data_IF_881786854875
#
_entry.id   IF_881786854875
#
_cell.length_a   1.000
_cell.length_b   1.000
_cell.length_c   1.000
_cell.angle_alpha   90.00
_cell.angle_beta   90.00
_cell.angle_gamma   90.00
#
_symmetry.space_group_name_H-M   'P 1'
#
loop_
_entity.id
_entity.type
_entity.pdbx_description
1 polymer ?
#
# COMPACT_ATOMS: atom_id res chain seq x y z
N UNK A 1 -25.57 25.77 -12.39
CA UNK A 1 -26.02 26.45 -11.57
C UNK A 1 -27.34 25.30 -10.56
N UNK A 2 -28.74 25.86 -11.54
CA UNK A 2 -29.50 25.31 -11.04
C UNK A 2 -30.39 23.85 -10.94
N UNK A 3 -29.36 22.89 -11.45
CA UNK A 3 -29.81 21.50 -11.65
C UNK A 3 -28.92 20.97 -10.07
N UNK A 4 -27.69 21.43 -10.15
CA UNK A 4 -27.10 21.25 -8.40
C UNK A 4 -27.56 21.57 -7.10
N UNK A 5 -28.50 22.73 -7.49
CA UNK A 5 -29.23 23.44 -6.30
C UNK A 5 -30.65 22.63 -5.73
N UNK A 6 -31.21 21.78 -7.31
CA UNK A 6 -32.35 21.19 -7.10
C UNK A 6 -32.27 20.14 -7.05
N UNK A 7 -30.84 19.40 -7.17
CA UNK A 7 -30.30 17.93 -6.69
C UNK A 7 -29.84 18.04 -4.63
N UNK A 8 -29.59 19.25 -4.92
CA UNK A 8 -29.05 19.90 -3.26
C UNK A 8 -30.67 19.77 -2.24
N UNK A 9 -31.21 20.43 -2.89
CA UNK A 9 -33.02 20.67 -2.73
C UNK A 9 -33.58 19.16 -2.50
N UNK A 10 -32.98 18.38 -2.90
CA UNK A 10 -33.85 17.35 -3.12
C UNK A 10 -33.73 16.23 -2.54
N UNK A 11 -32.12 16.23 -2.18
CA UNK A 11 -31.22 15.20 -1.00
C UNK A 11 -31.47 16.06 0.25
N UNK A 12 -31.31 17.21 0.10
CA UNK A 12 -31.62 17.91 1.73
C UNK A 12 -33.14 18.01 2.05
N UNK A 13 -34.10 16.52 2.07
CA UNK A 13 -35.26 16.49 2.70
C UNK A 13 -35.31 15.88 4.38
N UNK A 14 -35.76 15.93 5.32
CA UNK A 14 -35.97 14.72 6.07
C UNK A 14 -36.66 13.54 6.22
N UNK A 15 -36.23 12.40 6.49
CA UNK A 15 -36.28 11.36 6.51
C UNK A 15 -35.80 10.98 4.92
N UNK A 16 -34.64 11.51 4.13
CA UNK A 16 -34.23 10.70 3.47
C UNK A 16 -33.57 9.67 3.84
N UNK A 17 -33.57 8.39 2.71
CA UNK A 17 -32.77 7.27 3.05
C UNK A 17 -31.44 6.57 3.15
N UNK A 18 -30.57 7.58 3.87
CA UNK A 18 -29.34 7.95 3.62
C UNK A 18 -28.45 6.42 3.69
N UNK A 19 -28.86 5.53 5.15
CA UNK A 19 -28.39 4.06 5.48
C UNK A 19 -29.04 3.50 3.85
N UNK A 20 -30.08 3.55 3.47
CA UNK A 20 -30.00 2.69 2.18
C UNK A 20 -29.42 2.96 1.18
N UNK A 21 -28.98 4.45 1.03
CA UNK A 21 -28.79 4.48 -0.31
C UNK A 21 -26.97 4.10 -0.07
N UNK A 22 -26.64 4.23 1.07
CA UNK A 22 -24.60 3.97 1.14
C UNK A 22 -24.72 2.77 0.96
N UNK A 23 -25.49 1.99 2.07
CA UNK A 23 -25.31 0.59 1.74
C UNK A 23 -25.76 0.04 0.30
N UNK A 24 -26.65 0.80 -0.85
CA UNK A 24 -26.83 0.21 -1.44
C UNK A 24 -25.55 0.42 -2.72
N UNK A 25 -24.90 1.48 -2.56
CA UNK A 25 -23.60 1.61 -3.45
C UNK A 25 -23.06 0.43 -3.41
N UNK A 26 -22.85 0.35 -1.62
CA UNK A 26 -21.21 -0.17 -0.98
C UNK A 26 -21.46 -1.67 -1.29
N UNK A 27 -23.13 -2.08 -1.62
CA UNK A 27 -23.47 -3.79 -1.75
C UNK A 27 -22.57 -4.07 -3.46
N UNK A 28 -23.02 -2.39 -4.44
CA UNK A 28 -23.36 -2.49 -5.54
C UNK A 28 -21.54 -2.33 -5.94
N UNK A 29 -20.73 -1.95 -5.45
CA UNK A 29 -19.59 -1.80 -5.61
C UNK A 29 -18.92 -3.20 -5.39
N UNK A 30 -19.32 -3.74 -4.33
CA UNK A 30 -18.40 -5.07 -3.81
C UNK A 30 -19.05 -6.47 -4.45
N UNK A 31 -20.60 -6.31 -5.57
CA UNK A 31 -21.05 -7.15 -6.38
C UNK A 31 -20.12 -7.01 -7.36
N UNK A 32 -20.04 -5.47 -7.83
CA UNK A 32 -18.83 -5.19 -9.16
C UNK A 32 -17.62 -5.85 -9.11
N UNK A 33 -16.85 -5.29 -7.72
CA UNK A 33 -15.49 -5.91 -7.55
C UNK A 33 -15.47 -7.51 -7.53
N UNK A 34 -16.63 -7.75 -6.83
CA UNK A 34 -16.48 -9.38 -6.99
C UNK A 34 -16.16 -10.00 -8.26
N UNK A 35 -17.30 -9.80 -9.29
CA UNK A 35 -17.22 -10.27 -10.73
C UNK A 35 -16.13 -9.65 -11.13
N UNK A 36 -15.13 -8.52 -11.02
CA UNK A 36 -13.97 -8.45 -11.94
C UNK A 36 -12.78 -9.71 -11.08
N UNK A 37 -13.40 -9.70 -10.03
CA UNK A 37 -12.22 -10.93 -9.28
C UNK A 37 -12.40 -12.33 -9.61
N UNK A 38 -13.77 -12.35 -10.06
CA UNK A 38 -14.12 -13.63 -10.28
C UNK A 38 -13.68 -13.96 -12.11
N UNK A 39 -13.32 -12.72 -12.84
CA UNK A 39 -13.54 -12.75 -14.27
C UNK A 39 -11.51 -13.04 -14.16
N UNK A 40 -11.16 -12.52 -13.07
CA UNK A 40 -9.27 -12.83 -13.05
C UNK A 40 -8.78 -14.13 -12.40
N UNK A 41 -9.88 -14.53 -11.51
CA UNK A 41 -10.01 -16.04 -11.10
C UNK A 41 -10.04 -16.94 -12.28
N UNK A 42 -11.02 -16.96 -13.13
CA UNK A 42 -11.06 -17.92 -14.84
C UNK A 42 -9.71 -17.62 -15.68
N UNK A 43 -9.10 -16.43 -15.34
CA UNK A 43 -8.07 -16.32 -16.25
C UNK A 43 -6.83 -16.94 -15.04
N UNK A 44 -7.25 -17.32 -14.30
CA UNK A 44 -6.01 -17.48 -13.60
C UNK A 44 -6.02 -19.49 -13.17
N UNK A 45 -7.03 -20.19 -14.09
CA UNK A 45 -7.27 -21.66 -14.49
C UNK A 45 -6.62 -22.17 -15.29
N UNK A 46 -6.21 -20.97 -16.39
CA UNK A 46 -5.30 -21.62 -17.51
C UNK A 46 -3.95 -22.29 -17.23
N UNK A 47 -3.85 -23.05 -18.26
CA UNK A 47 -2.88 -24.70 -17.78
C UNK A 47 -1.62 -24.27 -18.18
N UNK A 48 -1.50 -23.14 -19.15
CA UNK A 48 -0.52 -22.78 -20.12
C UNK A 48 -0.45 -21.68 -19.83
N UNK A 49 1.28 -21.00 -20.50
CA UNK A 49 1.90 -20.07 -20.05
C UNK A 49 1.13 -18.91 -21.44
N UNK A 50 1.10 -17.65 -21.50
CA UNK A 50 0.68 -16.68 -22.97
C UNK A 50 1.89 -17.46 -24.23
N UNK A 51 1.58 -17.57 -25.27
CA UNK A 51 2.35 -17.76 -25.94
C UNK A 51 3.87 -16.95 -26.07
N UNK A 52 3.62 -15.36 -25.68
CA UNK A 52 4.91 -14.95 -25.86
C UNK A 52 5.44 -14.83 -24.18
N UNK A 53 5.38 -15.73 -23.44
CA UNK A 53 6.25 -16.29 -22.15
C UNK A 53 6.46 -17.64 -21.89
N UNK A 54 5.98 -18.90 -23.35
CA UNK A 54 6.49 -19.75 -22.85
C UNK A 54 7.67 -20.52 -23.34
N UNK A 55 8.42 -19.23 -23.73
CA UNK A 55 10.42 -19.90 -23.55
C UNK A 55 10.77 -19.34 -22.59
N UNK A 56 10.46 -18.39 -21.59
CA UNK A 56 10.52 -17.54 -20.88
C UNK A 56 9.93 -18.24 -19.14
N UNK A 57 9.39 -18.84 -19.26
CA UNK A 57 8.55 -18.75 -17.91
C UNK A 57 8.65 -20.85 -18.15
N UNK A 58 9.48 -21.15 -17.10
CA UNK A 58 9.34 -23.01 -17.08
C UNK A 58 7.72 -22.95 -16.88
N UNK A 59 6.97 -24.52 -16.90
CA UNK A 59 5.47 -25.12 -16.67
C UNK A 59 5.53 -25.22 -15.36
N UNK A 60 6.30 -25.12 -14.40
CA UNK A 60 6.33 -25.51 -13.11
C UNK A 60 6.17 -23.90 -12.12
N UNK A 61 7.17 -23.52 -13.06
CA UNK A 61 6.78 -21.92 -12.28
C UNK A 61 5.69 -20.66 -12.50
N UNK A 62 5.14 -21.81 -13.79
CA UNK A 62 3.93 -20.79 -14.28
C UNK A 62 2.86 -21.69 -13.34
N UNK A 63 3.09 -22.42 -12.97
CA UNK A 63 1.45 -23.71 -12.38
C UNK A 63 1.68 -23.15 -10.53
N UNK A 64 2.63 -23.03 -10.34
CA UNK A 64 3.40 -22.46 -8.88
C UNK A 64 2.52 -20.75 -9.11
N UNK A 65 2.52 -20.04 -9.85
CA UNK A 65 2.33 -18.97 -9.68
C UNK A 65 0.57 -18.52 -9.92
N UNK A 66 0.25 -19.52 -10.71
CA UNK A 66 -1.51 -19.77 -11.20
C UNK A 66 -1.78 -20.42 -9.59
N UNK A 67 -1.67 -20.96 -9.24
CA UNK A 67 -1.58 -21.68 -7.86
C UNK A 67 -1.57 -20.53 -6.94
N UNK A 68 -0.68 -19.72 -6.45
CA UNK A 68 -0.49 -18.57 -5.70
C UNK A 68 -1.98 -17.51 -5.90
N UNK A 69 -1.73 -16.83 -7.60
CA UNK A 69 -2.27 -16.17 -7.79
C UNK A 69 -4.29 -16.50 -7.45
N UNK A 70 -4.64 -18.02 -7.79
CA UNK A 70 -5.53 -18.39 -7.20
C UNK A 70 -6.23 -18.32 -5.64
N UNK A 71 -4.84 -18.89 -4.99
CA UNK A 71 -5.36 -18.98 -3.42
C UNK A 71 -5.21 -17.14 -3.03
N UNK A 72 -5.22 -16.17 -3.46
CA UNK A 72 -4.68 -14.74 -3.56
C UNK A 72 -6.37 -14.37 -3.64
N UNK A 73 -6.79 -14.62 -4.75
CA UNK A 73 -7.85 -14.53 -5.07
C UNK A 73 -8.86 -14.53 -4.45
N UNK A 74 -8.88 -15.84 -4.22
CA UNK A 74 -10.25 -16.70 -2.96
C UNK A 74 -9.87 -15.83 -1.79
N UNK A 75 -8.42 -15.56 -1.29
CA UNK A 75 -8.86 -14.63 0.20
C UNK A 75 -9.20 -13.49 -0.39
N UNK A 76 -9.13 -12.85 -1.00
CA UNK A 76 -9.88 -11.12 -1.35
C UNK A 76 -10.69 -11.52 -1.43
N UNK A 77 -11.83 -12.33 -1.96
CA UNK A 77 -12.84 -12.44 -1.88
C UNK A 77 -13.20 -12.47 -0.79
N UNK A 78 -13.02 -13.61 0.14
CA UNK A 78 -13.83 -14.26 1.41
C UNK A 78 -13.07 -13.07 2.50
N UNK A 79 -12.35 -12.56 2.54
CA UNK A 79 -11.55 -11.08 3.37
C UNK A 79 -12.91 -9.81 3.00
N UNK A 80 -13.12 -9.77 1.93
CA UNK A 80 -13.57 -8.76 1.21
C UNK A 80 -15.32 -8.91 1.46
N UNK A 81 -15.86 -10.17 2.10
CA UNK A 81 -16.91 -10.64 1.70
C UNK A 81 -17.17 -10.26 3.31
N UNK A 82 -16.27 -10.98 4.06
CA UNK A 82 -16.34 -10.35 5.53
C UNK A 82 -15.82 -8.92 5.83
N UNK A 83 -15.11 -8.25 5.23
CA UNK A 83 -15.25 -6.81 5.38
C UNK A 83 -16.83 -6.47 4.85
N UNK A 84 -17.20 -6.50 4.23
CA UNK A 84 -18.99 -6.37 3.72
C UNK A 84 -19.79 -6.40 4.72
N UNK A 85 -20.07 -7.50 5.36
CA UNK A 85 -20.54 -7.94 6.42
C UNK A 85 -20.42 -7.18 7.62
N UNK A 86 -18.99 -6.52 7.86
CA UNK A 86 -18.57 -5.90 8.98
C UNK A 86 -18.95 -4.17 8.29
N UNK A 87 -19.04 -3.98 7.39
CA UNK A 87 -19.66 -2.74 7.16
C UNK A 87 -20.92 -2.62 7.30
N UNK A 88 -21.94 -3.74 6.53
CA UNK A 88 -23.11 -3.73 6.82
C UNK A 88 -23.66 -3.65 8.40
N UNK A 89 -22.94 -4.24 9.25
CA UNK A 89 -23.04 -4.56 10.61
C UNK A 89 -22.71 -3.18 11.21
N UNK A 90 -22.35 -2.59 10.80
CA UNK A 90 -21.97 -1.30 11.35
C UNK A 90 -22.72 0.18 11.30
N UNK A 91 -23.35 -0.13 9.73
CA UNK A 91 -24.50 0.42 9.60
C UNK A 91 -25.44 0.31 9.97
N UNK A 92 -26.32 -0.96 9.81
CA UNK A 92 -27.46 -1.16 10.47
C UNK A 92 -27.46 -0.93 12.10
N UNK A 93 -26.35 -1.43 12.80
CA UNK A 93 -26.40 -1.41 14.18
C UNK A 93 -26.05 -0.36 14.48
N UNK A 94 -25.70 0.97 13.90
CA UNK A 94 -25.60 2.12 14.69
C UNK A 94 -23.72 2.15 15.59
N UNK A 95 -23.36 1.32 14.87
CA UNK A 95 -22.25 1.42 15.66
C UNK A 95 -21.27 2.40 15.87
N UNK A 96 -21.27 3.83 15.47
CA UNK A 96 -20.64 4.69 15.16
C UNK A 96 -20.95 5.50 16.01
N UNK A 97 -22.38 5.86 16.44
CA UNK A 97 -23.24 6.61 17.33
C UNK A 97 -22.64 5.83 18.67
N UNK A 98 -22.50 4.81 18.68
CA UNK A 98 -22.73 4.12 20.11
C UNK A 98 -21.20 4.11 20.53
N UNK A 99 -20.19 4.07 19.85
CA UNK A 99 -18.88 4.00 19.99
C UNK A 99 -18.64 5.80 20.43
N UNK A 100 -19.02 6.26 19.76
CA UNK A 100 -18.78 8.28 20.29
C UNK A 100 -19.26 8.13 21.50
N UNK A 101 -20.81 7.38 21.93
CA UNK A 101 -21.11 7.76 23.31
C UNK A 101 -20.26 7.20 24.39
N UNK A 102 -19.94 6.04 23.89
CA UNK A 102 -19.35 5.37 24.99
C UNK A 102 -17.97 6.19 25.10
N UNK A 103 -16.95 6.30 24.25
CA UNK A 103 -15.67 7.21 24.03
C UNK A 103 -15.90 8.47 25.33
N UNK A 104 -16.68 8.83 25.30
CA UNK A 104 -17.44 10.00 25.69
C UNK A 104 -17.42 10.14 27.24
N UNK A 105 -18.26 8.93 27.47
CA UNK A 105 -18.48 8.08 28.91
C UNK A 105 -17.03 8.17 29.15
N UNK A 106 -16.14 7.35 28.96
CA UNK A 106 -14.57 6.86 29.22
C UNK A 106 -13.84 8.17 29.65
N UNK A 107 -13.99 9.79 28.32
CA UNK A 107 -13.71 10.83 28.46
C UNK A 107 -13.67 11.67 29.66
N UNK A 108 -15.16 11.48 30.34
CA UNK A 108 -15.54 12.19 31.09
C UNK A 108 -15.22 11.48 32.96
N UNK A 109 -14.66 9.75 32.63
CA UNK A 109 -14.59 9.33 33.78
C UNK A 109 -13.13 9.32 34.09
N UNK A 110 -12.17 8.94 33.15
CA UNK A 110 -10.86 8.90 33.41
C UNK A 110 -10.04 10.31 32.54
N UNK A 111 -10.41 11.07 32.16
CA UNK A 111 -9.72 12.45 31.65
C UNK A 111 -9.82 13.85 32.58
N UNK A 112 -8.36 14.60 32.80
CA UNK A 112 -8.66 15.58 33.21
C UNK A 112 -9.84 16.85 32.78
N UNK A 113 -10.38 17.70 33.41
CA UNK A 113 -11.14 18.51 33.10
C UNK A 113 -10.68 19.59 31.87
N UNK A 114 -9.47 19.31 31.78
CA UNK A 114 -8.75 20.29 30.51
C UNK A 114 -8.92 19.27 29.20
N UNK A 115 -9.04 18.07 29.16
CA UNK A 115 -9.24 17.38 27.77
C UNK A 115 -10.68 17.03 27.88
N UNK A 116 -11.75 17.31 28.25
CA UNK A 116 -13.17 17.49 27.87
C UNK A 116 -13.91 17.63 26.85
N UNK A 117 -12.88 18.38 25.75
CA UNK A 117 -13.29 18.95 25.23
C UNK A 117 -13.80 18.38 23.50
N UNK A 118 -14.86 18.63 22.64
CA UNK A 118 -15.41 17.73 21.60
C UNK A 118 -13.92 17.34 20.82
N UNK A 119 -12.51 18.28 20.59
CA UNK A 119 -11.34 17.48 19.81
C UNK A 119 -10.53 16.36 20.49
N UNK A 120 -11.15 16.72 22.24
CA UNK A 120 -10.23 15.38 22.79
C UNK A 120 -11.05 14.20 22.25
N UNK A 121 -12.37 14.29 22.31
CA UNK A 121 -12.92 13.10 22.27
C UNK A 121 -13.37 12.69 21.35
N UNK A 122 -13.21 13.10 19.98
CA UNK A 122 -12.73 13.13 18.57
C UNK A 122 -11.58 12.14 18.39
N UNK A 123 -10.72 12.91 19.53
CA UNK A 123 -9.15 12.22 19.30
C UNK A 123 -9.56 10.12 20.08
N UNK A 124 -9.67 10.65 21.07
CA UNK A 124 -10.25 9.42 21.85
C UNK A 124 -11.45 8.39 20.76
N UNK A 125 -12.15 8.66 20.55
CA UNK A 125 -13.05 8.27 19.12
C UNK A 125 -12.79 7.51 17.88
N UNK A 126 -11.55 8.26 17.69
CA UNK A 126 -11.26 7.88 16.41
C UNK A 126 -9.86 7.06 16.63
N UNK A 127 -8.67 6.85 18.17
CA UNK A 127 -8.16 5.80 17.93
C UNK A 127 -8.86 4.44 18.59
N UNK A 128 -9.62 4.82 19.58
CA UNK A 128 -10.30 3.46 19.85
C UNK A 128 -11.15 2.85 18.29
N UNK A 129 -11.43 3.66 17.76
CA UNK A 129 -12.21 2.82 16.32
C UNK A 129 -11.10 2.27 15.38
N UNK A 130 -9.92 3.00 15.64
CA UNK A 130 -8.69 2.40 14.66
C UNK A 130 -8.43 0.86 15.49
N UNK A 131 -8.40 0.80 16.85
CA UNK A 131 -8.15 -0.28 17.57
C UNK A 131 -9.05 -1.18 17.02
N UNK A 132 -10.12 -0.98 17.16
CA UNK A 132 -12.09 -1.81 16.66
C UNK A 132 -11.48 -2.61 15.39
N UNK A 133 -11.44 -1.46 14.58
CA UNK A 133 -10.98 -2.05 12.64
C UNK A 133 -9.67 -2.76 13.33
N UNK A 134 -8.55 -2.84 13.53
CA UNK A 134 -7.51 -3.12 13.77
C UNK A 134 -7.43 -4.59 14.59
N UNK A 135 -8.43 -5.00 15.22
CA UNK A 135 -9.21 -6.13 16.16
C UNK A 135 -9.80 -6.98 15.34
N UNK A 136 -10.63 -6.14 14.27
CA UNK A 136 -11.76 -6.96 13.44
C UNK A 136 -11.07 -7.40 11.96
N UNK A 137 -9.75 -6.86 11.91
CA UNK A 137 -9.30 -7.15 10.42
C UNK A 137 -8.15 -8.24 10.96
N UNK A 138 -7.23 -8.42 12.34
CA UNK A 138 -6.71 -8.77 12.40
C UNK A 138 -6.20 -10.60 12.38
N UNK A 139 -7.59 -11.30 12.45
CA UNK A 139 -7.48 -12.81 12.11
C UNK A 139 -7.48 -12.79 10.42
N UNK A 140 -8.22 -11.72 9.63
CA UNK A 140 -7.38 -11.81 8.04
C UNK A 140 -6.44 -12.11 7.70
N UNK A 141 -5.43 -10.78 8.71
CA UNK A 141 -4.09 -10.79 8.64
C UNK A 141 -2.98 -11.97 8.83
N UNK A 142 -3.30 -12.83 10.02
CA UNK A 142 -3.15 -13.80 10.68
C UNK A 142 -3.40 -14.94 9.24
N UNK A 143 -4.10 -15.13 8.77
CA UNK A 143 -4.34 -16.18 7.59
C UNK A 143 -3.47 -15.46 6.92
N UNK A 144 -3.63 -14.06 6.57
CA UNK A 144 -3.01 -13.74 5.00
C UNK A 144 -1.20 -14.44 5.17
N UNK A 145 -0.46 -14.00 6.29
CA UNK A 145 0.49 -13.75 6.44
C UNK A 145 1.52 -15.22 7.28
N UNK A 146 0.91 -15.92 7.77
CA UNK A 146 0.93 -17.40 8.30
C UNK A 146 0.34 -18.52 7.48
N UNK A 147 -0.51 -18.55 7.31
CA UNK A 147 -1.07 -19.38 6.55
C UNK A 147 -1.41 -19.24 4.78
N UNK A 148 -1.34 -18.32 4.65
CA UNK A 148 -1.87 -17.70 2.95
C UNK A 148 0.12 -17.75 1.84
N UNK A 149 0.60 -16.35 2.74
CA UNK A 149 2.28 -16.23 2.44
C UNK A 149 3.14 -17.44 2.95
N UNK A 150 3.03 -18.04 3.59
CA UNK A 150 3.87 -19.03 4.03
C UNK A 150 3.48 -20.27 3.18
N UNK A 151 2.27 -20.66 2.89
CA UNK A 151 2.36 -22.13 2.33
C UNK A 151 2.96 -21.82 0.80
N UNK A 152 3.50 -20.46 0.47
CA UNK A 152 4.04 -20.42 -0.90
C UNK A 152 5.51 -20.32 -0.49
N UNK A 153 5.89 -20.01 0.28
CA UNK A 153 7.14 -19.65 1.15
C UNK A 153 7.77 -18.27 0.89
N UNK A 154 6.81 -17.28 0.81
CA UNK A 154 7.17 -15.99 0.96
C UNK A 154 7.12 -15.05 2.18
N UNK A 155 6.46 -16.13 3.26
CA UNK A 155 6.53 -15.14 4.76
C UNK A 155 7.66 -15.83 5.34
N UNK A 156 8.57 -14.40 5.82
CA UNK A 156 9.82 -15.19 6.46
C UNK A 156 9.53 -14.03 8.04
N UNK A 157 8.28 -14.13 8.08
CA UNK A 157 7.65 -12.92 9.90
C UNK A 157 7.61 -13.97 10.53
N UNK A 158 8.04 -13.76 11.84
CA UNK A 158 8.07 -14.68 12.96
C UNK A 158 7.10 -14.38 13.52
N UNK A 159 5.75 -14.81 14.65
CA UNK A 159 5.15 -14.26 15.51
C UNK A 159 4.92 -13.01 15.90
N UNK A 160 6.79 -13.41 16.56
CA UNK A 160 6.67 -12.49 17.71
C UNK A 160 7.02 -10.97 16.87
N UNK A 161 8.03 -11.20 15.59
CA UNK A 161 7.85 -10.05 15.08
C UNK A 161 6.67 -9.38 14.56
N UNK A 162 5.77 -10.11 13.99
CA UNK A 162 4.56 -9.78 13.28
C UNK A 162 3.70 -8.64 15.06
N UNK A 163 3.63 -9.45 15.78
CA UNK A 163 3.32 -8.52 17.08
C UNK A 163 3.92 -7.27 17.31
N UNK A 164 5.30 -7.34 17.32
CA UNK A 164 6.02 -6.46 17.57
C UNK A 164 5.90 -5.05 16.50
N UNK A 165 5.66 -5.36 15.23
CA UNK A 165 5.65 -4.70 14.62
C UNK A 165 4.21 -3.98 14.56
N UNK A 166 2.98 -4.40 14.88
CA UNK A 166 1.77 -4.07 15.68
C UNK A 166 1.65 -3.24 16.44
N UNK A 167 2.54 -3.51 17.38
CA UNK A 167 2.54 -2.50 18.46
C UNK A 167 3.54 -1.15 18.40
N UNK A 168 4.43 -1.55 17.62
CA UNK A 168 5.14 -0.60 17.04
C UNK A 168 3.98 0.73 15.80
N UNK A 169 3.86 0.23 15.48
CA UNK A 169 2.50 0.83 14.16
C UNK A 169 1.72 1.88 15.43
N UNK A 170 0.84 0.94 15.81
CA UNK A 170 0.16 1.10 17.13
C UNK A 170 0.59 2.23 18.06
N UNK A 171 1.53 2.37 17.94
CA UNK A 171 2.78 3.67 19.45
C UNK A 171 2.56 4.60 18.20
N UNK A 172 3.40 4.40 16.88
CA UNK A 172 3.37 5.66 16.25
C UNK A 172 2.42 5.98 16.32
N UNK A 173 0.55 5.90 15.53
CA UNK A 173 -0.44 6.12 15.65
C UNK A 173 -0.98 6.81 16.46
N UNK A 174 -0.62 6.46 17.97
CA UNK A 174 -0.84 7.16 18.86
C UNK A 174 -0.21 8.31 19.23
N UNK A 175 1.29 8.37 18.91
CA UNK A 175 1.91 9.45 18.59
C UNK A 175 1.27 10.49 17.53
N UNK A 176 1.29 9.93 16.47
CA UNK A 176 1.03 11.30 15.50
C UNK A 176 -0.35 11.67 15.23
N UNK A 177 -1.38 10.47 15.37
CA UNK A 177 -2.75 10.87 14.86
C UNK A 177 -3.09 11.86 15.88
N UNK A 178 -2.99 11.91 16.83
CA UNK A 178 -3.62 13.30 17.98
C UNK A 178 -3.57 14.31 17.75
N UNK A 179 -1.95 14.88 17.52
CA UNK A 179 -1.79 16.32 17.00
C UNK A 179 -1.99 16.08 15.77
N UNK A 180 -2.20 15.73 14.64
CA UNK A 180 -2.49 16.00 13.54
C UNK A 180 -4.14 16.57 13.12
N UNK A 181 -4.60 15.70 14.53
CA UNK A 181 -6.55 15.33 14.44
C UNK A 181 -6.79 16.21 15.13
N UNK A 182 -5.87 17.08 16.25
CA UNK A 182 -6.11 18.58 16.85
C UNK A 182 -5.73 19.35 16.25
N UNK A 183 -5.09 19.57 15.04
CA UNK A 183 -4.60 20.22 14.04
C UNK A 183 -5.44 20.31 13.15
N UNK A 184 -6.36 19.44 12.26
CA UNK A 184 -7.05 19.56 11.27
C UNK A 184 -8.71 19.66 12.09
N UNK A 185 -9.02 19.46 13.33
CA UNK A 185 -10.29 19.79 13.73
C UNK A 185 -10.53 21.26 14.10
N UNK A 186 -9.04 21.72 15.04
CA UNK A 186 -9.06 23.08 15.45
C UNK A 186 -8.88 24.19 14.39
N UNK A 187 -8.52 23.44 12.70
CA UNK A 187 -8.78 24.96 11.24
C UNK A 187 -10.02 24.91 11.00
N UNK A 188 -10.68 23.99 11.02
CA UNK A 188 -12.02 24.20 10.89
C UNK A 188 -13.21 24.92 12.07
N UNK A 189 -12.88 24.77 12.77
CA UNK A 189 -13.52 25.49 14.11
C UNK A 189 -13.00 27.10 14.18
N UNK A 190 -11.62 27.39 13.80
CA UNK A 190 -11.16 28.29 13.76
C UNK A 190 -11.50 29.06 11.89
N UNK A 191 -11.94 28.60 11.03
CA UNK A 191 -11.70 29.31 9.64
C UNK A 191 -13.47 29.24 9.41
N UNK A 192 -14.48 28.64 9.95
CA UNK A 192 -15.94 28.73 9.33
C UNK A 192 -15.77 28.20 8.27
N UNK A 193 -16.60 28.84 7.35
CA UNK A 193 -16.95 28.44 5.53
C UNK A 193 -15.30 28.57 4.67
N UNK A 194 -14.28 29.28 5.32
CA UNK A 194 -13.24 29.20 4.46
C UNK A 194 -12.12 28.02 4.63
N UNK A 195 -12.33 26.99 6.00
CA UNK A 195 -12.04 26.04 6.08
C UNK A 195 -11.17 25.29 5.35
N UNK A 196 -11.78 25.00 3.75
CA UNK A 196 -11.72 23.82 2.55
C UNK A 196 -9.98 24.94 2.49
N UNK A 197 -9.71 25.61 2.42
CA UNK A 197 -8.52 26.44 1.98
C UNK A 197 -7.56 25.97 2.82
N UNK A 198 -7.06 26.33 4.18
CA UNK A 198 -6.37 26.01 5.46
C UNK A 198 -6.26 24.61 5.84
N UNK A 199 -7.30 23.62 5.27
CA UNK A 199 -7.03 22.17 6.03
C UNK A 199 -6.40 21.95 4.37
N UNK A 200 -6.68 22.32 3.41
CA UNK A 200 -6.02 21.52 2.16
C UNK A 200 -4.45 22.11 2.64
N UNK A 201 -4.25 22.89 2.76
CA UNK A 201 -2.84 23.90 3.26
C UNK A 201 -1.96 23.33 3.98
N UNK A 202 -2.58 22.85 5.34
CA UNK A 202 -2.45 21.94 6.29
C UNK A 202 -1.77 20.28 6.06
N UNK A 203 -2.83 19.47 5.06
CA UNK A 203 -2.71 18.46 4.61
C UNK A 203 -1.50 18.67 3.56
N UNK A 204 -1.28 19.59 2.80
CA UNK A 204 -0.19 19.39 1.74
C UNK A 204 1.29 19.66 2.68
N UNK A 205 1.02 20.40 3.69
CA UNK A 205 2.06 20.86 4.28
C UNK A 205 2.56 19.15 5.58
N UNK A 206 1.83 19.24 6.00
CA UNK A 206 1.89 17.77 6.53
C UNK A 206 2.52 16.68 5.57
N UNK A 207 1.77 16.25 4.40
CA UNK A 207 2.39 15.32 3.32
C UNK A 207 3.77 15.57 3.07
N UNK A 208 4.21 16.85 2.90
CA UNK A 208 5.25 17.10 2.76
C UNK A 208 6.22 16.62 3.55
N UNK A 209 6.30 17.23 5.00
CA UNK A 209 6.64 16.60 6.30
C UNK A 209 6.47 15.26 6.08
N UNK A 210 5.68 14.64 5.78
CA UNK A 210 5.63 13.15 6.06
C UNK A 210 6.62 12.43 4.99
N UNK A 211 6.25 12.75 3.71
CA UNK A 211 7.20 11.86 2.89
C UNK A 211 9.05 12.24 2.88
N UNK A 212 9.17 13.31 3.97
CA UNK A 212 10.42 13.72 4.35
C UNK A 212 10.75 12.75 5.56
N UNK A 213 9.76 12.81 6.57
CA UNK A 213 10.51 11.96 7.72
C UNK A 213 10.27 10.43 7.76
N UNK A 214 9.11 10.47 7.04
CA UNK A 214 8.82 8.74 7.31
C UNK A 214 10.33 7.89 7.14
N UNK A 215 10.87 7.96 5.89
CA UNK A 215 12.41 7.50 6.04
C UNK A 215 13.30 7.52 6.80
N UNK A 216 13.55 8.84 7.08
CA UNK A 216 14.73 8.85 8.22
C UNK A 216 14.23 8.60 9.52
N UNK A 217 13.14 8.86 10.06
CA UNK A 217 12.60 8.77 11.67
C UNK A 217 11.43 7.49 12.34
N UNK A 218 10.70 7.13 10.52
CA UNK A 218 9.60 5.88 10.85
C UNK A 218 10.02 4.50 10.77
N UNK A 219 10.51 4.30 9.01
CA UNK A 219 11.32 3.32 8.38
C UNK A 219 12.50 2.53 9.00
N UNK A 220 13.30 3.20 9.83
CA UNK A 220 14.22 2.81 10.79
C UNK A 220 13.92 1.90 12.02
N UNK A 221 12.80 2.70 12.68
CA UNK A 221 11.87 1.74 13.51
C UNK A 221 11.54 0.00 13.39
N UNK A 222 11.02 0.15 11.75
CA UNK A 222 10.63 -1.48 11.17
C UNK A 222 12.00 -2.31 10.52
N UNK A 223 12.78 -1.53 9.78
CA UNK A 223 13.63 -1.96 8.81
C UNK A 223 15.23 -1.26 9.59
N UNK A 224 16.16 -1.81 9.70
CA UNK A 224 17.32 -1.98 9.33
C UNK A 224 18.20 -1.34 7.80
N UNK A 225 18.59 -0.48 7.71
CA UNK A 225 19.17 0.35 6.51
C UNK A 225 20.38 0.52 6.67
N UNK A 226 21.29 -0.18 6.35
CA UNK A 226 22.73 -0.12 5.69
C UNK A 226 23.23 0.31 4.83
N UNK A 227 24.25 0.69 4.64
CA UNK A 227 24.71 1.03 3.26
C UNK A 227 25.21 0.39 2.42
N UNK A 228 25.21 0.81 1.39
CA UNK A 228 25.28 -0.65 0.59
C UNK A 228 26.87 -0.69 0.41
N UNK A 229 27.38 -2.14 0.74
CA UNK A 229 28.77 -2.05 0.74
C UNK A 229 29.65 -2.12 -0.76
N UNK A 230 30.80 -1.69 -0.66
CA UNK A 230 31.85 -1.46 -1.97
C UNK A 230 31.41 -2.74 -2.57
N UNK A 231 31.22 -2.41 -4.12
CA UNK A 231 31.36 -3.19 -5.09
C UNK A 231 31.20 -2.74 -6.35
N UNK A 232 31.03 -3.93 -7.26
CA UNK A 232 30.37 -3.83 -8.56
C UNK A 232 28.85 -3.42 -8.89
N UNK A 233 28.34 -3.51 -8.01
CA UNK A 233 26.91 -3.26 -8.09
C UNK A 233 26.43 -1.71 -7.98
N UNK A 234 27.52 -1.67 -6.25
CA UNK A 234 27.88 0.01 -6.27
C UNK A 234 28.21 1.05 -7.16
N UNK A 235 29.46 0.62 -7.95
CA UNK A 235 29.88 1.34 -9.04
C UNK A 235 29.37 1.44 -10.18
N UNK A 236 28.49 0.69 -10.60
CA UNK A 236 27.10 0.39 -11.85
C UNK A 236 26.27 2.11 -11.35
N UNK A 237 25.91 1.66 -10.25
CA UNK A 237 24.60 2.53 -9.92
C UNK A 237 25.01 3.82 -9.25
N UNK A 238 26.31 3.92 -9.16
CA UNK A 238 26.75 5.44 -8.99
C UNK A 238 27.06 5.98 -10.50
N UNK A 239 28.07 5.37 -11.54
CA UNK A 239 27.96 5.54 -13.18
C UNK A 239 26.85 5.84 -13.50
N UNK A 240 25.52 5.20 -13.35
CA UNK A 240 24.56 5.41 -14.05
C UNK A 240 23.90 6.68 -13.37
N UNK A 241 23.51 6.68 -12.00
CA UNK A 241 22.88 8.10 -11.43
C UNK A 241 23.75 9.25 -11.84
N UNK A 242 25.62 9.07 -12.47
CA UNK A 242 25.86 9.87 -12.76
C UNK A 242 25.25 10.44 -13.99
N UNK A 243 25.26 9.56 -15.19
CA UNK A 243 25.19 9.76 -16.37
C UNK A 243 23.69 10.38 -16.52
N UNK A 244 22.70 9.78 -15.38
CA UNK A 244 21.26 10.76 -15.68
C UNK A 244 21.20 11.89 -14.90
N UNK A 245 22.68 12.16 -14.46
CA UNK A 245 22.26 13.66 -13.53
C UNK A 245 21.50 13.51 -12.04
N UNK A 246 21.61 12.13 -12.10
CA UNK A 246 20.37 12.45 -10.45
C UNK A 246 21.82 12.39 -9.38
N UNK A 247 20.51 13.08 -8.89
CA UNK A 247 21.76 13.84 -7.36
C UNK A 247 21.51 12.50 -6.12
N UNK A 248 22.02 11.72 -6.39
CA UNK A 248 22.46 10.64 -5.64
C UNK A 248 23.56 11.05 -4.18
N UNK A 249 22.72 10.88 -3.32
CA UNK A 249 23.42 11.24 -2.25
C UNK A 249 24.14 9.67 -1.50
N UNK A 250 23.41 8.90 -1.13
CA UNK A 250 23.79 7.71 -0.57
C UNK A 250 23.04 6.31 -0.90
N UNK A 251 23.31 5.12 -1.08
CA UNK A 251 23.11 3.75 -1.56
C UNK A 251 22.73 3.09 -0.07
N UNK A 252 21.24 2.44 0.15
CA UNK A 252 21.05 1.60 0.87
C UNK A 252 20.77 0.73 0.85
N UNK A 253 20.98 -0.33 1.33
CA UNK A 253 20.52 -1.86 1.41
C UNK A 253 19.46 -2.18 3.09
N UNK A 254 18.59 -2.42 2.66
CA UNK A 254 16.83 -2.73 3.62
C UNK A 254 16.79 -4.05 3.67
N UNK A 255 16.86 -4.59 5.07
CA UNK A 255 16.58 -6.09 5.40
C UNK A 255 15.11 -6.47 5.16
N UNK A 256 14.48 -6.03 4.01
CA UNK A 256 13.66 -6.99 3.04
C UNK A 256 13.17 -8.11 3.90
N UNK A 257 14.13 -8.91 3.54
CA UNK A 257 13.94 -10.82 3.61
C UNK A 257 13.67 -10.99 5.50
N UNK A 258 13.56 -9.90 5.81
CA UNK A 258 13.41 -10.24 7.54
C UNK A 258 11.57 -10.50 7.49
N UNK A 259 10.72 -9.82 6.77
CA UNK A 259 9.26 -9.84 6.28
C UNK A 259 8.71 -10.46 4.97
N UNK A 260 9.43 -10.57 4.50
CA UNK A 260 9.47 -11.66 2.98
C UNK A 260 10.19 -11.99 2.23
N UNK A 261 9.96 -12.92 0.82
CA UNK A 261 11.15 -13.25 0.17
C UNK A 261 11.00 -12.23 -1.29
N UNK A 262 9.96 -10.94 -0.97
CA UNK A 262 9.84 -10.35 -2.16
C UNK A 262 10.43 -9.11 -2.35
N UNK A 263 11.10 -8.64 -3.49
CA UNK A 263 12.06 -7.74 -4.17
C UNK A 263 11.64 -6.55 -4.23
N UNK A 264 12.05 -5.06 -4.31
CA UNK A 264 11.77 -4.30 -4.31
C UNK A 264 13.24 -3.17 -4.27
N UNK A 265 12.86 -2.01 -5.09
CA UNK A 265 14.00 -1.05 -5.26
C UNK A 265 12.96 0.49 -5.12
N UNK A 266 13.40 1.44 -4.59
CA UNK A 266 12.57 2.54 -4.46
C UNK A 266 14.03 3.84 -4.11
N UNK A 267 13.60 4.78 -4.38
CA UNK A 267 14.14 6.13 -3.66
C UNK A 267 13.27 7.07 -3.39
N UNK A 268 13.87 7.71 -2.28
CA UNK A 268 13.28 9.12 -1.19
C UNK A 268 14.47 9.99 -0.89
N UNK A 269 13.62 11.63 -0.39
CA UNK A 269 14.64 12.50 0.00
C UNK A 269 14.13 13.32 -1.34
N UNK A 270 14.75 14.97 -0.67
CA UNK A 270 14.60 16.21 -0.88
C UNK A 270 14.56 15.80 -2.42
N UNK A 271 14.44 17.02 -3.53
CA UNK A 271 14.67 16.98 -4.48
C UNK A 271 16.37 17.15 -5.33
N UNK A 272 16.75 17.77 -4.60
CA UNK A 272 18.28 17.98 -4.42
C UNK A 272 19.44 17.15 -3.86
N UNK A 273 18.93 15.82 -2.66
CA UNK A 273 19.79 14.97 -2.25
C UNK A 273 18.62 13.81 -2.13
N UNK A 274 19.13 12.68 -2.85
CA UNK A 274 17.96 11.27 -2.93
C UNK A 274 18.87 10.73 -2.41
N UNK A 275 18.48 9.83 -2.21
CA UNK A 275 18.95 8.17 -0.99
C UNK A 275 18.05 7.38 -2.29
N UNK A 276 19.03 6.01 -2.57
CA UNK A 276 18.40 4.88 -3.04
C UNK A 276 18.12 3.93 -2.13
N UNK A 277 17.28 2.92 -2.00
CA UNK A 277 16.95 2.16 -1.13
C UNK A 277 17.26 0.69 -2.09
N UNK A 278 17.72 -0.46 -2.12
CA UNK A 278 17.55 -1.39 -2.46
C UNK A 278 17.50 -2.92 -1.46
N UNK A 279 16.49 -3.47 -1.68
CA UNK A 279 15.78 -4.69 -0.84
C UNK A 279 16.81 -5.62 -0.96
N UNK A 280 17.57 -6.32 -0.08
CA UNK A 280 18.37 -7.21 -0.06
C UNK A 280 18.02 -8.57 -0.81
N UNK A 281 16.76 -8.83 -0.86
CA UNK A 281 15.80 -10.13 -1.83
C UNK A 281 16.24 -9.63 -3.33
N UNK A 282 16.57 -8.55 -3.55
CA UNK A 282 16.91 -8.49 -4.93
C UNK A 282 18.36 -8.40 -5.17
N UNK A 283 18.98 -7.92 -4.42
CA UNK A 283 20.55 -8.54 -4.37
C UNK A 283 20.92 -9.71 -4.55
N UNK A 284 20.17 -10.33 -3.88
CA UNK A 284 20.32 -11.22 -3.37
C UNK A 284 19.71 -12.73 -4.93
N UNK A 285 19.10 -12.44 -5.64
CA UNK A 285 18.24 -13.08 -6.40
C UNK A 285 18.19 -12.22 -8.11
N UNK A 286 19.15 -11.47 -8.14
CA UNK A 286 19.28 -11.00 -9.32
C UNK A 286 21.10 -10.67 -9.37
N UNK A 287 21.41 -10.36 -10.70
CA UNK A 287 22.76 -10.38 -11.82
C UNK A 287 22.83 -8.67 -11.31
N UNK A 288 24.04 -7.80 -11.01
CA UNK A 288 24.22 -6.73 -10.94
C UNK A 288 23.69 -6.02 -12.12
N UNK A 289 23.71 -6.63 -13.68
CA UNK A 289 22.64 -6.03 -14.50
C UNK A 289 21.79 -6.00 -14.45
N UNK A 290 20.85 -6.50 -13.43
CA UNK A 290 19.54 -6.60 -13.43
C UNK A 290 19.09 -5.77 -12.77
N UNK A 291 19.77 -5.92 -11.62
CA UNK A 291 19.51 -4.76 -10.09
C UNK A 291 19.75 -3.72 -10.72
N UNK A 292 20.51 -3.06 -11.62
CA UNK A 292 20.97 -1.51 -12.49
C UNK A 292 19.79 -1.23 -13.80
N UNK A 293 19.29 -2.28 -14.16
CA UNK A 293 18.10 -2.24 -15.03
C UNK A 293 16.91 -2.17 -14.21
N UNK A 294 16.83 -2.22 -13.28
CA UNK A 294 15.28 -2.17 -12.85
C UNK A 294 15.48 -0.77 -11.46
N UNK A 295 17.11 -0.32 -11.36
CA UNK A 295 17.01 1.18 -10.80
C UNK A 295 16.96 2.24 -12.04
N UNK A 296 17.42 1.70 -13.32
CA UNK A 296 17.23 2.90 -14.35
C UNK A 296 15.69 2.87 -14.82
N UNK A 297 14.94 2.05 -14.76
CA UNK A 297 13.50 1.70 -14.06
C UNK A 297 12.86 3.05 -13.17
N UNK A 298 13.05 3.09 -12.08
CA UNK A 298 12.82 3.85 -11.02
C UNK A 298 13.49 4.81 -11.04
N UNK A 299 14.76 5.02 -11.59
CA UNK A 299 15.40 6.37 -11.96
C UNK A 299 14.64 7.23 -13.42
N UNK A 300 14.09 6.26 -14.46
CA UNK A 300 13.19 6.91 -15.58
C UNK A 300 11.91 7.44 -14.48
N UNK A 301 11.21 6.85 -13.83
CA UNK A 301 9.96 7.38 -12.95
C UNK A 301 10.42 9.11 -12.61
N UNK A 302 11.95 9.46 -11.81
CA UNK A 302 12.45 10.64 -11.37
C UNK A 302 12.24 11.53 -12.61
N UNK A 303 13.27 10.93 -13.70
CA UNK A 303 13.42 11.57 -14.94
C UNK A 303 12.38 12.46 -15.63
N UNK A 304 10.96 11.13 -15.77
CA UNK A 304 9.38 12.26 -16.40
C UNK A 304 9.07 12.97 -15.19
N UNK A 305 9.49 13.36 -13.85
CA UNK A 305 8.87 13.75 -13.16
C UNK A 305 7.09 13.17 -12.72
N UNK A 306 7.39 12.09 -12.66
CA UNK A 306 6.00 11.13 -12.48
C UNK A 306 5.43 11.24 -11.04
N UNK A 307 6.18 11.21 -9.93
CA UNK A 307 6.25 11.31 -8.74
C UNK A 307 5.75 13.14 -8.32
N UNK A 308 6.26 14.15 -9.24
CA UNK A 308 5.72 15.74 -8.81
C UNK A 308 4.57 15.76 -9.12
N UNK A 309 4.58 15.06 -10.45
CA UNK A 309 3.30 15.27 -11.32
C UNK A 309 2.23 14.66 -10.71
N UNK A 310 2.12 13.30 -10.11
CA UNK A 310 1.00 12.22 -9.04
C UNK A 310 0.87 12.98 -8.34
N UNK A 311 1.91 14.20 -7.19
CA UNK A 311 1.83 14.85 -6.18
C UNK A 311 0.85 16.21 -6.63
N UNK A 312 1.30 16.89 -7.66
CA UNK A 312 0.48 17.63 -7.94
C UNK A 312 -1.12 17.74 -8.91
N UNK A 313 -1.54 16.59 -9.27
CA UNK A 313 -2.67 15.57 -9.11
C UNK A 313 -3.44 15.72 -8.29
N UNK A 314 -2.97 15.07 -6.74
CA UNK A 314 -3.37 14.45 -5.93
C UNK A 314 -3.93 15.99 -5.20
N UNK A 315 -3.47 16.72 -5.34
CA UNK A 315 -3.16 18.20 -4.36
C UNK A 315 -4.28 18.98 -5.30
N UNK A 316 -4.79 19.06 -6.58
CA UNK A 316 -5.52 19.53 -7.02
C UNK A 316 -6.75 19.17 -6.95
N UNK A 317 -6.75 17.20 -6.45
CA UNK A 317 -8.15 16.74 -6.65
C UNK A 317 -8.50 17.04 -5.07
N UNK A 318 -7.63 17.00 -4.03
CA UNK A 318 -8.10 17.50 -2.25
C UNK A 318 -8.69 19.13 -2.65
N UNK A 319 -8.27 19.81 -3.48
CA UNK A 319 -8.48 21.32 -3.34
C UNK A 319 -9.82 21.64 -3.90
N UNK A 320 -10.47 20.53 -4.95
CA UNK A 320 -10.91 20.48 -6.01
C UNK A 320 -12.96 20.00 -5.02
N UNK A 321 -12.63 19.09 -4.00
CA UNK A 321 -13.65 18.43 -3.04
C UNK A 321 -14.59 17.94 -4.19
N UNK A 322 -14.35 17.62 -5.52
CA UNK A 322 -14.81 17.54 -6.95
C UNK A 322 -14.25 15.99 -7.14
N UNK A 323 -15.45 15.09 -8.09
CA UNK A 323 -15.19 14.34 -8.72
C UNK A 323 -15.13 15.69 -10.21
N UNK A 324 -13.53 15.40 -11.01
CA UNK A 324 -13.53 16.08 -12.18
C UNK A 324 -13.94 14.62 -12.89
N UNK A 325 -15.07 14.75 -13.88
CA UNK A 325 -15.64 13.84 -14.60
C UNK A 325 -14.47 12.76 -14.85
N UNK A 326 -15.14 11.54 -15.00
CA UNK A 326 -13.46 10.67 -15.64
C UNK A 326 -14.39 9.13 -15.82
N UNK A 327 -15.23 8.86 -16.95
CA UNK A 327 -15.73 7.64 -17.34
C UNK A 327 -15.06 6.55 -17.98
N UNK A 328 -13.30 6.95 -18.65
CA UNK A 328 -12.49 6.26 -18.50
C UNK A 328 -11.98 5.30 -17.33
N UNK A 329 -13.20 5.15 -16.39
CA UNK A 329 -13.46 5.58 -15.21
C UNK A 329 -12.95 4.12 -13.94
N UNK A 330 -12.87 3.31 -14.74
CA UNK A 330 -12.55 2.10 -14.19
C UNK A 330 -10.82 1.54 -15.01
N UNK A 331 -10.86 1.39 -15.68
CA UNK A 331 -9.63 1.70 -16.02
C UNK A 331 -8.06 2.63 -15.40
N UNK A 332 -8.53 3.57 -14.47
CA UNK A 332 -7.70 4.52 -13.72
C UNK A 332 -7.52 3.83 -12.23
N UNK A 333 -8.97 2.66 -12.21
CA UNK A 333 -9.19 2.63 -10.22
C UNK A 333 -8.01 1.34 -9.70
N UNK A 334 -7.58 0.14 -10.61
CA UNK A 334 -6.95 -0.27 -10.28
C UNK A 334 -5.49 -0.84 -10.58
N UNK A 335 -4.48 -0.07 -11.41
CA UNK A 335 -3.16 -0.35 -11.59
C UNK A 335 -2.41 0.62 -11.70
N UNK A 336 -1.70 0.87 -11.22
CA UNK A 336 -0.74 1.80 -11.96
C UNK A 336 0.51 1.86 -12.86
N UNK A 337 0.46 0.44 -13.17
CA UNK A 337 1.52 0.17 -14.52
C UNK A 337 0.96 -0.97 -15.42
N UNK A 338 1.05 -1.11 -16.69
CA UNK A 338 0.77 -2.45 -17.69
C UNK A 338 1.34 -3.63 -16.79
N UNK A 339 0.41 -5.13 -17.23
CA UNK A 339 1.52 -6.41 -17.19
C UNK A 339 2.96 -6.55 -17.64
N UNK A 340 3.89 -7.56 -17.56
CA UNK A 340 5.33 -7.46 -18.44
C UNK A 340 4.87 -7.85 -19.35
N UNK A 341 3.49 -8.47 -20.17
CA UNK A 341 3.15 -9.33 -21.40
C UNK A 341 2.73 -8.05 -21.76
N UNK A 342 2.35 -7.07 -21.92
CA UNK A 342 1.85 -6.08 -22.05
C UNK A 342 2.64 -4.99 -22.59
N UNK A 343 3.61 -4.60 -21.81
CA UNK A 343 4.54 -4.39 -21.87
C UNK A 343 5.60 -4.77 -22.75
N UNK A 344 5.94 -5.86 -23.08
CA UNK A 344 6.89 -6.72 -23.53
C UNK A 344 6.38 -6.54 -25.58
N UNK A 345 5.01 -6.96 -25.44
CA UNK A 345 4.16 -6.71 -26.72
C UNK A 345 4.12 -5.00 -27.29
N UNK A 346 3.79 -4.54 -26.24
CA UNK A 346 4.23 -3.30 -27.55
C UNK A 346 5.54 -2.60 -27.41
N UNK A 347 6.72 -3.41 -26.73
CA UNK A 347 7.79 -2.79 -27.65
C UNK A 347 8.32 -3.81 -28.69
N UNK A 348 7.73 -4.97 -28.90
CA UNK A 348 7.28 -5.69 -30.29
C UNK A 348 8.74 -6.33 -30.26
N UNK A 349 8.95 -6.81 -28.41
CA UNK A 349 9.90 -7.32 -28.01
C UNK A 349 9.65 -9.00 -28.42
N UNK A 350 10.70 -9.76 -28.73
CA UNK A 350 10.77 -11.17 -29.04
C UNK A 350 12.24 -12.04 -28.55
N UNK A 351 11.79 -12.79 -27.29
CA UNK A 351 12.76 -13.39 -26.76
C UNK A 351 13.64 -14.02 -27.58
N UNK A 352 15.45 -14.05 -27.34
CA UNK A 352 16.48 -14.18 -27.87
C UNK A 352 16.86 -15.66 -27.37
N UNK A 353 16.61 -15.92 -25.72
CA UNK A 353 17.25 -16.77 -25.16
C UNK A 353 16.46 -17.41 -23.93
N UNK A 354 16.69 -18.73 -23.21
CA UNK A 354 16.04 -19.12 -22.07
C UNK A 354 16.81 -18.33 -20.61
N UNK A 355 15.97 -17.81 -19.92
CA UNK A 355 16.52 -17.68 -18.68
C UNK A 355 16.04 -18.75 -17.32
N UNK A 356 16.98 -19.70 -17.27
CA UNK A 356 17.40 -20.76 -15.83
C UNK A 356 16.96 -22.13 -16.65
N UNK A 357 18.23 -22.44 -17.19
CA UNK A 357 18.50 -23.74 -17.55
C UNK A 357 19.92 -23.98 -16.75
N UNK A 358 19.45 -24.75 -15.57
CA UNK A 358 20.57 -25.97 -14.80
C UNK A 358 19.76 -27.12 -13.95
N UNK A 359 19.49 -27.87 -14.60
CA UNK A 359 19.34 -29.41 -13.25
C UNK A 359 20.07 -28.72 -12.42
N UNK A 360 19.52 -29.33 -11.35
CA UNK A 360 20.45 -29.41 -9.80
C UNK A 360 20.86 -30.40 -9.46
N UNK A 361 22.12 -30.49 -9.76
CA UNK A 361 23.21 -31.39 -9.88
C UNK A 361 23.20 -32.06 -8.26
N UNK A 362 22.68 -33.46 -8.21
CA UNK A 362 22.46 -34.15 -6.89
C UNK A 362 24.02 -33.78 -6.71
N UNK A 363 24.28 -33.18 -5.61
CA UNK A 363 25.48 -33.28 -4.77
C UNK A 363 25.02 -34.75 -4.13
N UNK A 364 26.00 -35.53 -4.40
CA UNK A 364 26.43 -36.91 -3.37
C UNK A 364 26.77 -36.52 -2.19
N UNK A 365 26.36 -36.78 -1.24
CA UNK A 365 27.06 -36.40 0.15
C UNK A 365 28.52 -37.24 0.33
N UNK A 366 29.02 -36.99 0.23
CA UNK A 366 30.50 -37.53 0.63
C UNK A 366 31.03 -36.95 2.06
N UNK A 367 31.47 -37.53 2.64
CA UNK A 367 31.76 -37.49 4.10
C UNK A 367 31.29 -37.39 5.13
N UNK A 368 30.50 -37.96 5.57
CA UNK A 368 30.77 -38.46 7.01
C UNK A 368 31.85 -39.29 7.20
N UNK A 369 33.05 -38.56 7.73
CA UNK A 369 34.09 -38.94 8.22
C UNK A 369 34.90 -38.58 8.69
N UNK A 370 35.26 -38.12 9.94
CA UNK A 370 36.13 -37.39 10.88
C UNK A 370 35.95 -35.78 11.09
N UNK A 371 36.33 -35.92 12.57
CA UNK A 371 35.84 -34.56 13.53
C UNK A 371 34.75 -33.67 13.76
#
# INVERSE_FOLDING_TARGET
>A
MDYLNRLARFLDRPLFPWKKLILGFSVGQFVFESLLSLRQYQVLRKTKAPKVLENEISQETFDKSQAYGRAKQKYELINGLWGQIQNIAFIQLDVLPKLWSWTGDLLLKFAPARFTGEISHSIVFVLTFVLVQQALSLPSSIYYNFVLEEKFGFNKQTPKLFVTDMLKSNMLTFILAPPILAGFLSIIKKTGNQFFFYLWAFAAGLQVFMITIYPIAILPLFNKLSPLDEGELKTNVEALAKKLNFPLHELYVIDGSKRSAHSNAYFFGLPWKKHIVIYDTLIEKSETQEVVAVLAHELGHWSLGHTTRLFGISQLLVQNLSTMDADWMYATYHFSHPHLSERLKALNWTSSEKVGTDEPEVAKATGRDEL
#
